data_IF_425579996168
#
_entry.id   IF_425579996168
#
_cell.length_a   1.000
_cell.length_b   1.000
_cell.length_c   1.000
_cell.angle_alpha   90.00
_cell.angle_beta   90.00
_cell.angle_gamma   90.00
#
_symmetry.space_group_name_H-M   'P 1'
#
loop_
_entity.id
_entity.type
_entity.pdbx_description
1 polymer ?
#
# COMPACT_ATOMS: atom_id res chain seq x y z
N UNK A 1 -10.14 -17.80 -26.84
CA UNK A 1 -10.94 -19.23 -25.23
C UNK A 1 -9.76 -19.63 -25.33
N UNK A 2 -9.08 -19.71 -23.64
CA UNK A 2 -8.44 -20.76 -23.16
C UNK A 2 -8.62 -21.74 -22.86
N UNK A 3 -8.12 -22.70 -23.35
CA UNK A 3 -7.57 -24.24 -23.17
C UNK A 3 -7.71 -25.37 -22.12
N UNK A 4 -8.36 -24.83 -21.12
CA UNK A 4 -8.48 -25.52 -19.85
C UNK A 4 -7.74 -26.71 -19.69
N UNK A 5 -7.96 -27.76 -20.70
CA UNK A 5 -6.82 -29.56 -20.97
C UNK A 5 -5.98 -29.15 -20.90
N UNK A 6 -5.73 -27.97 -21.84
CA UNK A 6 -3.78 -28.31 -22.17
C UNK A 6 -3.08 -27.51 -21.15
N UNK A 7 -4.09 -26.85 -19.91
CA UNK A 7 -3.71 -26.02 -18.67
C UNK A 7 -4.00 -27.29 -17.43
N UNK A 8 -4.93 -27.77 -17.54
CA UNK A 8 -5.08 -29.18 -16.34
C UNK A 8 -4.13 -29.87 -16.36
N UNK A 9 -3.26 -30.35 -17.55
CA UNK A 9 -2.06 -31.27 -17.81
C UNK A 9 -0.73 -30.42 -16.85
N UNK A 10 -0.62 -29.05 -16.92
CA UNK A 10 0.52 -28.79 -16.23
C UNK A 10 0.67 -28.34 -15.05
N UNK A 11 -1.06 -28.66 -14.38
CA UNK A 11 -1.68 -28.33 -12.79
C UNK A 11 -1.15 -29.22 -11.91
N UNK A 12 -0.86 -30.23 -12.58
CA UNK A 12 -0.60 -31.44 -11.32
C UNK A 12 1.69 -31.53 -11.62
N UNK A 13 2.12 -30.92 -12.14
CA UNK A 13 3.62 -30.50 -12.09
C UNK A 13 3.67 -29.09 -10.88
N UNK A 14 2.47 -28.57 -10.78
CA UNK A 14 2.33 -26.85 -10.17
C UNK A 14 1.83 -27.71 -8.63
N UNK A 15 1.57 -28.39 -8.67
CA UNK A 15 0.84 -29.59 -7.51
C UNK A 15 1.98 -29.99 -6.45
N UNK A 16 2.95 -30.91 -7.51
CA UNK A 16 4.02 -31.40 -6.78
C UNK A 16 5.15 -30.30 -6.39
N UNK A 17 5.84 -29.21 -7.10
CA UNK A 17 6.42 -28.30 -6.63
C UNK A 17 6.09 -27.60 -5.94
N UNK A 18 4.97 -27.51 -5.45
CA UNK A 18 4.45 -26.78 -4.40
C UNK A 18 4.36 -27.39 -3.03
N UNK A 19 4.28 -28.59 -2.76
CA UNK A 19 4.18 -29.82 -1.88
C UNK A 19 5.79 -29.28 -1.26
N UNK A 20 6.82 -29.59 -2.78
CA UNK A 20 8.00 -29.33 -2.35
C UNK A 20 8.78 -27.86 -1.81
N UNK A 21 8.25 -26.63 -2.48
CA UNK A 21 8.32 -25.52 -1.82
C UNK A 21 7.67 -25.34 -0.45
N UNK A 22 6.71 -25.95 -0.02
CA UNK A 22 6.41 -25.88 1.06
C UNK A 22 7.10 -26.39 2.42
N UNK A 23 7.90 -27.95 1.49
CA UNK A 23 8.59 -28.18 2.86
C UNK A 23 9.84 -27.47 2.71
N UNK A 24 10.53 -26.77 2.17
CA UNK A 24 11.12 -25.83 1.87
C UNK A 24 11.22 -24.71 3.22
N UNK A 25 10.04 -24.16 2.65
CA UNK A 25 9.90 -23.17 3.30
C UNK A 25 9.58 -23.39 5.03
N UNK A 26 9.20 -24.40 5.45
CA UNK A 26 9.04 -25.20 6.42
C UNK A 26 10.56 -24.95 6.88
N UNK A 27 11.74 -25.98 6.45
CA UNK A 27 12.56 -25.68 7.07
C UNK A 27 13.44 -23.99 7.29
N UNK A 28 13.33 -23.03 6.58
CA UNK A 28 13.69 -21.86 6.35
C UNK A 28 12.59 -21.44 7.60
N UNK A 29 11.73 -21.62 7.85
CA UNK A 29 11.03 -20.69 8.73
C UNK A 29 11.30 -21.63 9.99
N UNK A 30 11.49 -22.90 10.33
CA UNK A 30 12.55 -23.18 11.65
C UNK A 30 13.41 -22.38 11.73
N UNK A 31 14.19 -22.37 10.88
CA UNK A 31 15.93 -21.97 10.89
C UNK A 31 15.61 -20.10 11.42
N UNK A 32 14.56 -19.53 10.69
CA UNK A 32 14.42 -18.06 11.38
C UNK A 32 13.85 -17.95 12.50
N UNK A 33 13.47 -18.83 12.88
CA UNK A 33 12.14 -19.42 14.54
C UNK A 33 13.95 -19.06 15.39
N UNK A 34 14.94 -19.99 15.16
CA UNK A 34 16.22 -19.80 15.75
C UNK A 34 17.01 -18.25 15.68
N UNK A 35 16.78 -17.82 14.87
CA UNK A 35 17.64 -16.51 15.07
C UNK A 35 16.32 -15.23 15.57
N UNK A 36 15.33 -15.67 15.25
CA UNK A 36 14.22 -14.80 16.35
C UNK A 36 14.15 -14.80 17.40
N UNK A 37 14.51 -16.26 17.72
CA UNK A 37 14.70 -16.76 19.72
C UNK A 37 15.96 -16.01 20.17
N UNK A 38 17.16 -16.27 19.45
CA UNK A 38 18.55 -15.30 19.83
C UNK A 38 18.13 -13.66 19.51
N UNK A 39 17.31 -13.03 18.85
CA UNK A 39 16.97 -11.96 18.73
C UNK A 39 16.37 -11.30 19.81
N UNK A 40 15.41 -11.96 20.45
CA UNK A 40 14.88 -11.63 21.81
C UNK A 40 15.45 -12.43 22.91
N UNK A 41 16.26 -12.90 23.14
CA UNK A 41 16.94 -13.47 24.20
C UNK A 41 18.28 -11.71 24.10
N UNK A 42 18.35 -11.36 23.40
CA UNK A 42 19.68 -10.51 22.83
C UNK A 42 19.30 -9.62 22.01
N UNK A 43 18.35 -8.38 22.72
CA UNK A 43 17.54 -7.50 21.50
C UNK A 43 18.76 -6.27 21.33
N UNK A 44 19.88 -6.01 22.06
CA UNK A 44 20.50 -5.00 22.24
C UNK A 44 22.19 -5.76 20.94
N UNK A 45 22.11 -7.27 20.71
CA UNK A 45 23.14 -7.30 19.84
C UNK A 45 22.59 -7.29 18.18
N UNK A 46 20.87 -7.02 18.18
CA UNK A 46 20.28 -7.07 16.81
C UNK A 46 20.81 -5.56 16.22
N UNK A 47 20.42 -4.73 17.36
CA UNK A 47 20.26 -2.96 17.48
C UNK A 47 22.01 -2.76 17.15
N UNK A 48 23.02 -3.43 17.76
CA UNK A 48 24.18 -2.95 17.29
C UNK A 48 24.66 -3.33 15.99
N UNK A 49 23.71 -4.39 15.57
CA UNK A 49 24.61 -5.02 13.96
C UNK A 49 23.54 -4.05 13.11
N UNK A 50 22.80 -3.45 13.49
CA UNK A 50 22.19 -2.28 12.78
C UNK A 50 23.34 -1.32 12.30
N UNK A 51 23.24 -1.49 10.77
CA UNK A 51 24.71 -0.33 10.12
C UNK A 51 24.07 1.35 10.46
N UNK A 52 25.22 1.99 11.06
CA UNK A 52 24.91 3.41 11.12
C UNK A 52 25.21 4.12 9.72
N UNK A 53 24.36 5.14 9.37
CA UNK A 53 24.79 5.86 8.47
C UNK A 53 25.92 6.14 8.15
N UNK A 54 26.43 6.43 7.24
CA UNK A 54 26.05 6.36 5.49
C UNK A 54 25.74 4.79 5.13
N UNK A 55 26.62 3.66 6.04
CA UNK A 55 26.80 2.13 6.01
C UNK A 55 25.82 2.06 6.03
N UNK A 56 25.46 1.13 4.59
CA UNK A 56 23.58 0.11 4.73
C UNK A 56 23.89 -1.01 4.02
N UNK A 57 23.08 -1.87 4.82
CA UNK A 57 22.86 -3.19 3.20
C UNK A 57 22.45 -3.09 2.29
N UNK A 58 22.89 -4.54 1.43
CA UNK A 58 21.98 -3.91 0.20
C UNK A 58 20.34 -4.49 0.07
N UNK A 59 20.21 -4.59 1.52
CA UNK A 59 18.34 -5.02 1.33
C UNK A 59 18.13 -3.97 2.55
N UNK A 60 16.61 -3.78 2.37
CA UNK A 60 16.00 -2.96 3.70
C UNK A 60 15.92 -3.75 4.77
N UNK A 61 15.79 -3.30 5.72
CA UNK A 61 15.54 -3.53 7.07
C UNK A 61 15.25 -2.97 7.86
N UNK A 62 14.29 -3.39 8.94
CA UNK A 62 13.41 -3.46 10.13
C UNK A 62 13.80 -2.90 11.50
N UNK A 63 13.96 -1.81 11.79
CA UNK A 63 14.25 -1.38 13.51
C UNK A 63 13.27 -1.52 14.22
N UNK A 64 13.76 -2.78 15.63
CA UNK A 64 12.30 -3.24 16.38
C UNK A 64 12.26 -1.65 17.32
N UNK A 65 11.15 -1.58 17.84
CA UNK A 65 10.50 -0.61 18.49
C UNK A 65 9.78 -0.36 19.94
N UNK A 66 9.79 -1.79 19.66
CA UNK A 66 9.12 -2.92 20.91
C UNK A 66 9.78 -3.80 20.74
N UNK A 67 9.72 -4.84 22.01
CA UNK A 67 10.00 -6.15 22.58
C UNK A 67 9.90 -6.96 21.57
N UNK A 68 10.66 -8.29 21.36
CA UNK A 68 9.95 -8.82 19.93
C UNK A 68 8.94 -10.24 20.19
N UNK A 69 8.78 -9.98 21.47
CA UNK A 69 7.47 -11.07 22.10
C UNK A 69 6.25 -10.37 22.41
N UNK A 70 6.48 -9.42 21.92
CA UNK A 70 5.09 -8.53 21.94
C UNK A 70 4.21 -8.78 21.45
N UNK A 71 3.19 -9.38 21.73
CA UNK A 71 1.61 -10.00 21.74
C UNK A 71 0.52 -9.09 22.23
N UNK A 72 -0.23 -7.70 21.83
CA UNK A 72 -1.34 -7.32 22.46
C UNK A 72 -2.08 -7.77 21.77
N UNK A 73 -3.13 -8.47 22.42
CA UNK A 73 -4.63 -8.15 21.67
C UNK A 73 -5.33 -7.19 21.54
N UNK A 74 -5.83 -6.34 20.86
CA UNK A 74 -6.69 -5.16 20.93
C UNK A 74 -8.17 -5.62 21.45
N UNK A 75 -8.29 -4.25 22.15
CA UNK A 75 -9.51 -4.15 22.66
C UNK A 75 -10.64 -3.95 21.45
N UNK A 76 -12.05 -4.22 21.35
CA UNK A 76 -12.88 -4.00 20.59
C UNK A 76 -13.07 -2.80 20.06
N UNK A 77 -13.45 -2.60 18.80
CA UNK A 77 -14.02 -1.17 18.16
C UNK A 77 -14.82 -0.06 19.20
N UNK A 78 -14.75 0.79 19.61
CA UNK A 78 -15.98 1.82 20.32
C UNK A 78 -17.06 1.44 20.00
N UNK A 79 -17.82 1.57 20.64
CA UNK A 79 -19.78 1.34 19.86
C UNK A 79 -19.98 2.76 18.68
N UNK A 80 -19.39 3.67 19.27
CA UNK A 80 -19.11 4.48 18.28
C UNK A 80 -18.14 5.68 17.76
N UNK A 81 -17.59 5.12 16.51
CA UNK A 81 -16.86 5.46 15.61
C UNK A 81 -17.02 6.13 13.90
N UNK A 82 -15.80 6.25 13.34
CA UNK A 82 -15.91 6.63 12.54
C UNK A 82 -14.84 6.09 11.52
N UNK A 83 -14.76 5.24 10.18
CA UNK A 83 -13.48 4.84 9.26
C UNK A 83 -13.89 5.73 7.97
N UNK A 84 -12.70 6.11 7.72
CA UNK A 84 -13.01 6.76 6.28
C UNK A 84 -12.02 6.57 5.57
N UNK A 85 -12.11 6.11 4.20
CA UNK A 85 -11.22 5.68 3.15
C UNK A 85 -11.45 6.22 1.62
N UNK A 86 -10.46 6.15 1.04
CA UNK A 86 -10.30 6.78 -0.37
C UNK A 86 -9.29 5.82 -1.25
N UNK A 87 -10.05 5.47 -2.70
CA UNK A 87 -9.22 4.64 -3.20
C UNK A 87 -9.49 5.22 -5.18
N UNK A 88 -8.60 5.04 -6.12
CA UNK A 88 -8.72 5.82 -7.03
C UNK A 88 -8.79 4.69 -8.12
N UNK A 89 -9.01 4.73 -9.35
CA UNK A 89 -9.02 4.66 -10.73
C UNK A 89 -8.62 5.37 -11.68
N UNK A 90 -8.65 4.85 -13.19
CA UNK A 90 -8.10 5.75 -13.78
C UNK A 90 -8.91 5.15 -15.36
N UNK A 91 -8.86 6.45 -16.20
CA UNK A 91 -9.13 6.20 -17.68
C UNK A 91 -7.80 6.70 -18.60
N UNK A 92 -6.84 5.71 -19.11
CA UNK A 92 -5.36 6.33 -19.55
C UNK A 92 -5.82 6.98 -21.19
N UNK A 93 -4.93 7.61 -21.10
CA UNK A 93 -4.84 9.12 -22.50
C UNK A 93 -4.76 7.88 -24.19
N UNK A 94 -5.77 8.23 -24.97
CA UNK A 94 -5.87 6.84 -26.12
C UNK A 94 -5.36 7.92 -27.40
N UNK A 95 -4.69 7.84 -28.50
CA UNK A 95 -4.35 8.49 -29.59
C UNK A 95 -5.40 8.00 -30.42
N UNK A 96 -6.34 7.01 -30.44
CA UNK A 96 -7.56 6.13 -30.81
C UNK A 96 -8.78 6.95 -30.71
N UNK A 97 -8.58 8.21 -29.66
CA UNK A 97 -10.04 8.35 -29.35
C UNK A 97 -10.34 9.73 -30.17
N UNK A 98 -11.10 10.71 -29.43
CA UNK A 98 -11.67 12.00 -29.97
C UNK A 98 -10.62 13.01 -29.48
N UNK A 99 -10.33 12.22 -28.54
CA UNK A 99 -9.53 13.72 -27.75
C UNK A 99 -8.33 12.72 -26.83
N UNK A 100 -6.93 13.69 -26.75
CA UNK A 100 -5.89 13.11 -26.16
C UNK A 100 -5.58 13.66 -24.60
N UNK A 101 -6.76 12.93 -23.53
CA UNK A 101 -7.26 13.02 -22.15
C UNK A 101 -7.23 11.82 -21.69
N UNK A 102 -6.68 12.37 -20.27
CA UNK A 102 -6.82 11.16 -19.08
C UNK A 102 -8.24 11.81 -18.03
N UNK A 103 -8.63 10.69 -17.47
CA UNK A 103 -9.68 10.80 -16.47
C UNK A 103 -9.15 9.91 -14.99
N UNK A 104 -8.70 10.72 -13.87
CA UNK A 104 -8.68 10.20 -12.47
C UNK A 104 -9.96 10.14 -11.90
N UNK A 105 -10.69 9.17 -11.33
CA UNK A 105 -11.81 8.85 -10.65
C UNK A 105 -11.37 8.69 -8.83
N UNK A 106 -11.84 9.56 -8.02
CA UNK A 106 -11.48 9.03 -6.81
C UNK A 106 -12.88 8.71 -5.69
N UNK A 107 -12.80 7.60 -5.70
CA UNK A 107 -14.21 7.18 -4.58
C UNK A 107 -13.73 7.24 -3.54
N UNK A 108 -14.66 7.80 -2.47
CA UNK A 108 -14.50 8.22 -1.46
C UNK A 108 -15.27 7.64 -0.03
N UNK A 109 -15.07 7.09 1.14
CA UNK A 109 -15.87 7.09 2.20
C UNK A 109 -15.79 7.27 3.38
N UNK A 110 -17.08 7.32 4.13
CA UNK A 110 -16.96 7.52 5.23
C UNK A 110 -18.35 6.96 6.01
N UNK A 111 -17.63 5.87 6.92
CA UNK A 111 -18.62 4.62 7.17
C UNK A 111 -18.95 5.18 9.30
N UNK A 112 -19.97 5.58 9.26
CA UNK A 112 -20.03 6.49 11.06
C UNK A 112 -21.23 5.03 11.72
N UNK A 113 -20.26 4.47 12.44
CA UNK A 113 -20.79 3.25 13.80
C UNK A 113 -21.40 3.79 14.81
N UNK A 114 -22.81 3.02 15.37
CA UNK A 114 -22.76 3.48 16.49
C UNK A 114 -24.26 4.88 16.60
N UNK A 115 -23.76 5.95 15.84
CA UNK A 115 -24.39 7.37 15.71
C UNK A 115 -25.18 7.23 14.77
N UNK A 116 -26.60 6.72 14.20
CA UNK A 116 -27.21 6.55 13.42
C UNK A 116 -27.42 7.65 12.09
N UNK A 117 -26.22 8.13 11.94
CA UNK A 117 -25.67 8.82 10.60
C UNK A 117 -26.02 8.08 9.78
N UNK A 118 -26.01 8.09 8.42
CA UNK A 118 -26.02 7.06 6.96
C UNK A 118 -24.11 7.63 7.03
N UNK A 119 -23.90 6.30 5.99
CA UNK A 119 -22.90 6.15 5.13
C UNK A 119 -23.04 7.13 4.24
N UNK A 120 -21.74 8.33 4.03
CA UNK A 120 -21.31 8.77 2.92
C UNK A 120 -20.44 7.40 2.13
N UNK A 121 -21.00 7.83 0.82
CA UNK A 121 -20.25 6.94 0.04
C UNK A 121 -20.06 7.44 -1.37
N UNK A 122 -19.48 8.25 -2.33
CA UNK A 122 -19.36 8.82 -3.31
C UNK A 122 -18.15 8.52 -4.32
N UNK A 123 -17.69 9.32 -5.23
CA UNK A 123 -16.99 9.66 -5.92
C UNK A 123 -16.63 10.85 -6.55
N UNK A 124 -15.50 11.47 -6.98
CA UNK A 124 -14.73 12.35 -7.40
C UNK A 124 -14.13 12.61 -9.14
N UNK A 125 -14.20 12.67 -9.75
CA UNK A 125 -14.49 12.32 -11.37
C UNK A 125 -13.32 13.60 -11.66
N UNK A 126 -12.26 13.65 -12.28
CA UNK A 126 -11.53 15.06 -12.80
C UNK A 126 -10.68 14.45 -13.87
N UNK A 127 -10.72 15.55 -15.08
CA UNK A 127 -10.40 14.77 -16.38
C UNK A 127 -9.17 16.02 -16.66
N UNK A 128 -7.99 15.86 -16.72
CA UNK A 128 -6.77 15.69 -17.44
C UNK A 128 -6.93 15.85 -19.05
N UNK A 129 -6.36 16.91 -19.11
CA UNK A 129 -6.62 17.70 -20.95
C UNK A 129 -5.57 18.99 -21.42
N UNK A 130 -4.98 19.64 -20.04
CA UNK A 130 -3.97 20.56 -20.76
C UNK A 130 -2.77 20.03 -20.79
N UNK A 131 -1.85 20.47 -21.37
CA UNK A 131 -0.37 20.66 -22.01
C UNK A 131 0.38 20.29 -20.94
N UNK A 132 0.15 20.84 -20.15
CA UNK A 132 1.00 20.85 -18.79
C UNK A 132 0.38 19.17 -17.76
N UNK A 133 -0.59 19.05 -17.99
CA UNK A 133 -0.96 17.40 -17.30
C UNK A 133 -0.57 16.80 -18.15
N UNK A 134 -0.75 16.58 -19.80
CA UNK A 134 -0.25 15.52 -20.66
C UNK A 134 1.15 15.33 -20.92
N UNK A 135 1.86 16.57 -20.95
CA UNK A 135 3.60 15.98 -21.40
C UNK A 135 4.30 16.52 -20.52
N UNK A 136 4.31 17.68 -18.81
CA UNK A 136 5.27 17.41 -18.57
C UNK A 136 5.91 16.69 -17.70
N UNK A 137 5.68 15.50 -17.93
CA UNK A 137 6.10 14.14 -17.13
C UNK A 137 7.37 13.90 -18.15
N UNK A 138 7.26 14.08 -19.46
CA UNK A 138 8.71 13.59 -20.41
C UNK A 138 9.90 14.06 -20.44
N UNK A 139 9.48 15.60 -19.42
CA UNK A 139 11.02 16.19 -19.45
C UNK A 139 11.37 15.18 -18.23
N UNK A 140 10.63 14.58 -17.78
CA UNK A 140 11.28 13.24 -16.37
C UNK A 140 11.86 11.81 -16.77
N UNK A 141 11.37 12.13 -18.44
CA UNK A 141 11.73 10.41 -19.06
C UNK A 141 10.41 9.37 -18.88
N UNK A 142 8.85 10.18 -18.23
CA UNK A 142 8.17 9.13 -17.50
C UNK A 142 6.90 9.40 -18.62
N UNK A 143 6.27 8.06 -19.03
CA UNK A 143 4.81 8.03 -19.62
C UNK A 143 3.64 9.04 -18.87
N UNK A 144 2.68 9.42 -19.58
CA UNK A 144 1.35 10.04 -19.17
C UNK A 144 0.96 9.18 -18.18
N UNK A 145 0.89 8.20 -18.69
CA UNK A 145 0.48 6.64 -17.76
C UNK A 145 0.67 6.81 -16.51
N UNK A 146 2.02 6.47 -16.26
CA UNK A 146 3.23 5.89 -15.08
C UNK A 146 2.68 7.33 -14.80
N UNK A 147 2.61 8.76 -14.73
CA UNK A 147 2.78 9.94 -13.99
C UNK A 147 1.01 10.40 -13.47
N UNK A 148 0.24 9.63 -14.35
CA UNK A 148 -0.92 9.69 -13.56
C UNK A 148 -1.72 8.35 -12.79
N UNK A 149 -0.71 7.74 -12.83
CA UNK A 149 -0.74 6.81 -11.52
C UNK A 149 -0.40 7.37 -10.51
N UNK A 150 0.82 8.03 -10.61
CA UNK A 150 1.18 8.94 -9.02
C UNK A 150 0.26 9.93 -8.90
N UNK A 151 -0.46 10.59 -9.81
CA UNK A 151 -0.78 12.01 -10.11
C UNK A 151 -2.56 11.17 -8.58
N UNK A 152 -3.21 9.83 -9.62
CA UNK A 152 -3.94 9.27 -8.36
C UNK A 152 -3.66 9.04 -7.19
N UNK A 153 -2.67 8.50 -6.75
CA UNK A 153 -2.20 7.93 -5.28
C UNK A 153 -1.98 9.02 -4.40
N UNK A 154 -1.41 10.55 -5.34
CA UNK A 154 -1.50 11.73 -4.33
C UNK A 154 -2.78 12.56 -4.21
N UNK A 155 -3.75 12.45 -4.84
CA UNK A 155 -5.39 12.87 -5.36
C UNK A 155 -5.67 12.00 -4.31
N UNK A 156 -5.96 10.77 -4.09
CA UNK A 156 -6.19 10.05 -3.06
C UNK A 156 -5.91 10.55 -1.54
N UNK A 157 -4.69 10.54 -1.18
CA UNK A 157 -4.52 11.04 0.23
C UNK A 157 -4.56 12.42 0.06
N UNK A 158 -4.72 13.62 -0.73
CA UNK A 158 -5.05 14.24 -0.19
C UNK A 158 -6.87 14.73 0.04
N UNK A 159 -7.30 14.10 -1.18
CA UNK A 159 -8.81 13.74 -0.77
C UNK A 159 -9.33 12.99 0.91
N UNK A 160 -8.72 12.46 1.01
CA UNK A 160 -8.76 11.82 2.55
C UNK A 160 -8.53 12.41 3.34
N UNK A 161 -7.27 13.89 3.28
CA UNK A 161 -7.30 14.63 4.35
C UNK A 161 -8.67 15.89 4.26
N UNK A 162 -8.74 16.20 3.39
CA UNK A 162 -10.21 16.86 3.11
C UNK A 162 -11.19 16.53 3.82
N UNK A 163 -11.97 15.10 3.69
CA UNK A 163 -12.81 14.45 4.19
C UNK A 163 -13.06 14.31 5.77
N UNK A 164 -11.83 13.97 5.91
CA UNK A 164 -11.24 13.77 7.43
C UNK A 164 -11.54 15.74 8.35
N UNK A 165 -10.58 15.98 7.43
CA UNK A 165 -11.29 17.82 7.80
C UNK A 165 -12.56 17.53 8.24
N UNK A 166 -13.29 17.86 6.92
CA UNK A 166 -14.89 18.12 6.81
C UNK A 166 -15.60 17.50 8.13
N UNK A 167 -15.60 16.20 8.09
CA UNK A 167 -15.58 15.18 9.20
C UNK A 167 -15.39 15.75 10.80
N UNK A 168 -14.52 16.28 10.82
CA UNK A 168 -13.68 15.70 12.02
C UNK A 168 -14.40 17.43 12.67
N UNK A 169 -14.37 18.71 11.92
CA UNK A 169 -14.90 20.04 12.24
C UNK A 169 -16.77 19.68 13.04
N UNK A 170 -17.03 18.28 12.40
CA UNK A 170 -18.17 18.67 12.97
C UNK A 170 -18.74 17.69 13.95
N UNK A 171 -17.22 16.54 14.43
CA UNK A 171 -17.16 15.51 15.44
C UNK A 171 -15.51 15.98 15.88
N UNK A 172 -15.46 16.40 17.23
CA UNK A 172 -14.03 16.48 17.37
C UNK A 172 -13.77 15.29 18.42
N UNK A 173 -14.54 14.75 19.11
CA UNK A 173 -14.34 13.98 19.90
C UNK A 173 -14.30 12.13 19.61
N UNK A 174 -14.87 12.11 18.58
CA UNK A 174 -15.11 11.16 17.89
C UNK A 174 -13.96 10.22 17.46
N UNK A 175 -14.07 8.49 18.18
CA UNK A 175 -12.52 8.18 17.27
C UNK A 175 -12.94 7.75 15.46
N UNK A 176 -11.88 7.90 14.81
CA UNK A 176 -12.08 7.25 14.11
C UNK A 176 -10.55 7.35 13.60
N UNK A 177 -10.16 6.80 12.08
CA UNK A 177 -9.26 6.04 11.39
C UNK A 177 -9.32 6.56 10.03
N UNK A 178 -8.33 6.66 9.81
CA UNK A 178 -8.34 7.44 7.90
C UNK A 178 -7.68 5.74 7.35
N UNK A 179 -7.88 4.80 6.19
CA UNK A 179 -7.58 3.60 5.78
C UNK A 179 -7.44 4.26 4.49
N UNK A 180 -6.16 3.65 4.06
CA UNK A 180 -5.61 3.05 3.06
C UNK A 180 -5.41 1.78 2.49
N UNK A 181 -5.41 1.61 0.83
CA UNK A 181 -5.05 0.82 0.36
C UNK A 181 -3.94 0.46 -0.13
N UNK A 182 -2.80 -0.29 0.25
CA UNK A 182 -1.51 -0.75 -0.36
C UNK A 182 -0.53 0.26 0.62
N UNK A 183 0.68 0.44 0.54
CA UNK A 183 1.94 1.10 1.64
C UNK A 183 1.65 2.72 1.00
N UNK A 184 2.27 2.90 2.36
CA UNK A 184 2.14 3.96 2.93
C UNK A 184 4.11 4.33 2.36
N UNK A 185 5.24 3.39 2.20
CA UNK A 185 6.37 3.76 1.69
C UNK A 185 6.21 3.69 0.13
N UNK A 186 6.19 4.63 -0.23
CA UNK A 186 5.96 4.86 -1.85
C UNK A 186 6.90 4.63 -2.72
N UNK A 187 7.71 3.42 -2.52
CA UNK A 187 8.26 2.85 -3.85
C UNK A 187 8.59 3.38 -4.79
N UNK A 188 7.71 3.42 -5.56
CA UNK A 188 7.73 4.19 -7.02
C UNK A 188 8.30 5.12 -6.93
N UNK A 189 8.72 6.40 -5.74
CA UNK A 189 8.75 7.30 -6.44
C UNK A 189 10.85 7.55 -6.18
N UNK A 190 11.09 6.19 -5.63
CA UNK A 190 12.38 6.59 -5.42
C UNK A 190 13.77 6.39 -6.68
N UNK A 191 13.19 5.68 -7.99
CA UNK A 191 13.38 6.48 -9.77
C UNK A 191 13.28 7.63 -9.57
N UNK A 192 12.22 8.56 -9.78
CA UNK A 192 11.71 9.58 -10.30
C UNK A 192 12.98 10.61 -10.13
N UNK A 193 13.36 11.27 -10.72
CA UNK A 193 13.69 12.83 -10.85
C UNK A 193 13.35 13.13 -9.52
N UNK A 194 13.89 13.96 -8.77
CA UNK A 194 13.58 15.37 -7.37
C UNK A 194 12.91 15.59 -7.63
N UNK A 195 12.95 16.76 -8.31
CA UNK A 195 11.38 17.25 -9.23
C UNK A 195 10.06 17.09 -9.58
N UNK A 196 10.43 15.85 -9.85
CA UNK A 196 8.76 14.71 -10.09
C UNK A 196 8.79 14.05 -8.82
N UNK A 197 9.45 13.41 -8.00
CA UNK A 197 9.06 13.52 -6.39
C UNK A 197 8.56 14.42 -5.85
N UNK A 198 9.24 15.42 -5.44
CA UNK A 198 8.29 16.36 -4.85
C UNK A 198 6.73 16.59 -5.68
N UNK A 199 6.95 17.06 -6.71
CA UNK A 199 5.61 17.81 -6.68
C UNK A 199 4.58 16.22 -6.30
N UNK A 200 4.71 14.88 -6.63
CA UNK A 200 3.87 13.75 -6.01
C UNK A 200 3.69 13.61 -4.17
N UNK A 201 5.02 14.00 -3.90
CA UNK A 201 5.08 13.84 -2.41
C UNK A 201 4.72 14.81 -1.08
N UNK A 202 5.11 16.43 -1.87
CA UNK A 202 4.69 17.03 -0.58
C UNK A 202 3.16 17.58 -0.62
N UNK A 203 2.29 17.46 -1.25
CA UNK A 203 1.04 17.06 -1.06
C UNK A 203 0.76 15.73 -0.37
N UNK A 204 1.09 14.74 -0.39
CA UNK A 204 1.26 13.77 0.30
C UNK A 204 1.63 14.19 2.05
N UNK A 205 2.49 14.56 2.05
CA UNK A 205 3.03 14.68 3.39
C UNK A 205 2.15 15.99 4.38
N UNK A 206 1.83 16.81 3.33
CA UNK A 206 0.88 18.03 3.76
C UNK A 206 -0.38 17.05 4.22
N UNK A 207 -1.13 16.45 3.73
CA UNK A 207 -2.13 15.53 3.80
C UNK A 207 -1.94 14.86 5.29
N UNK A 208 -0.54 13.82 5.06
CA UNK A 208 -0.59 13.34 6.49
C UNK A 208 -0.35 14.33 7.88
N UNK A 209 0.58 15.58 7.73
CA UNK A 209 0.42 16.65 8.74
C UNK A 209 -0.69 17.54 8.70
N UNK A 210 -1.59 17.45 8.23
CA UNK A 210 -3.15 17.89 8.31
C UNK A 210 -3.78 16.28 9.21
N UNK A 211 -3.92 15.39 8.96
CA UNK A 211 -4.55 14.09 9.80
C UNK A 211 -3.78 14.06 11.09
N UNK A 212 -2.03 14.09 10.88
CA UNK A 212 -1.78 14.74 12.58
C UNK A 212 -2.63 15.64 13.34
N UNK A 213 -2.58 16.68 12.81
CA UNK A 213 -3.21 18.15 13.50
C UNK A 213 -3.99 17.94 13.59
N UNK A 214 -5.47 16.95 13.33
CA UNK A 214 -6.46 16.91 13.42
C UNK A 214 -6.42 15.12 14.47
N UNK A 215 -5.72 15.08 15.07
CA UNK A 215 -5.01 13.90 15.24
C UNK A 215 -5.97 12.42 14.92
N UNK A 216 -6.42 12.18 14.14
CA UNK A 216 -6.84 11.12 13.04
C UNK A 216 -5.97 10.01 12.75
N UNK A 217 -5.16 8.75 13.54
CA UNK A 217 -4.83 8.16 12.70
C UNK A 217 -4.94 7.72 11.06
N UNK A 218 -3.63 7.71 10.52
CA UNK A 218 -3.66 7.23 8.68
C UNK A 218 -2.97 5.72 9.07
N UNK A 219 -3.70 4.93 8.97
CA UNK A 219 -3.26 3.30 8.66
C UNK A 219 -3.46 2.41 7.49
N UNK A 220 -2.91 2.14 6.51
CA UNK A 220 -2.49 1.33 5.81
C UNK A 220 -2.80 0.21 5.95
N UNK A 221 -3.87 -0.73 5.47
CA UNK A 221 -3.57 -2.38 4.69
C UNK A 221 -3.52 -2.80 3.79
N UNK A 222 -2.49 -3.76 4.31
CA UNK A 222 -1.85 -4.66 3.24
C UNK A 222 -1.72 -6.09 3.37
N UNK A 223 -2.67 -6.55 2.79
CA UNK A 223 -3.54 -7.78 2.41
C UNK A 223 -1.86 -8.58 1.67
N UNK A 224 -1.87 -10.08 2.21
CA UNK A 224 -0.95 -11.09 1.44
C UNK A 224 0.34 -10.15 1.53
N UNK A 225 0.88 -9.39 2.24
CA UNK A 225 1.83 -8.85 2.20
C UNK A 225 3.76 -9.41 1.96
N UNK A 226 3.61 -9.50 1.05
CA UNK A 226 5.70 -10.05 0.62
C UNK A 226 6.31 -9.04 1.12
N UNK A 227 6.54 -8.29 2.32
CA UNK A 227 7.29 -7.84 3.23
C UNK A 227 8.14 -8.98 3.64
N UNK A 228 9.71 -9.02 3.76
CA UNK A 228 10.68 -9.51 4.19
C UNK A 228 11.53 -8.41 5.23
N UNK A 229 11.10 -7.13 5.53
CA UNK A 229 11.68 -6.58 6.17
C UNK A 229 12.25 -7.03 7.62
N UNK A 230 11.62 -7.61 8.59
CA UNK A 230 11.66 -8.36 9.78
C UNK A 230 12.44 -9.23 9.66
N UNK A 231 12.32 -10.09 8.60
CA UNK A 231 13.39 -11.19 8.50
C UNK A 231 14.95 -10.94 8.03
N UNK A 232 14.95 -9.82 7.02
CA UNK A 232 16.47 -8.97 6.85
C UNK A 232 16.81 -8.56 7.89
N UNK A 233 16.63 -8.19 8.97
CA UNK A 233 16.84 -7.32 10.43
C UNK A 233 17.82 -8.62 10.94
N UNK A 234 16.96 -10.13 11.10
CA UNK A 234 17.46 -11.61 11.76
C UNK A 234 18.35 -11.71 10.31
N UNK A 235 18.97 -10.92 9.79
CA UNK A 235 19.90 -11.20 8.48
C UNK A 235 21.32 -10.84 9.16
N UNK A 236 21.26 -9.66 9.22
CA UNK A 236 22.30 -8.63 10.39
C UNK A 236 22.80 -9.57 11.63
N UNK A 237 22.19 -10.74 12.42
CA UNK A 237 22.81 -11.76 13.33
C UNK A 237 23.42 -12.73 12.47
N UNK A 238 22.24 -13.05 11.30
CA UNK A 238 23.03 -14.12 10.65
C UNK A 238 24.30 -13.83 9.90
N UNK A 239 24.66 -12.55 9.69
CA UNK A 239 25.77 -12.38 9.07
C UNK A 239 27.45 -12.69 9.41
N UNK A 240 27.96 -13.48 8.54
CA UNK A 240 29.21 -14.20 9.63
C UNK A 240 30.41 -13.42 9.61
N UNK A 241 30.17 -11.84 8.73
CA UNK A 241 31.12 -10.60 9.12
C UNK A 241 30.84 -9.88 10.09
N UNK A 242 31.96 -8.93 11.07
CA UNK A 242 31.96 -8.44 12.08
C UNK A 242 31.33 -7.11 11.57
N UNK A 243 31.96 -7.04 10.47
CA UNK A 243 31.07 -5.31 9.77
C UNK A 243 29.93 -6.13 8.96
N UNK A 244 28.87 -5.18 8.48
CA UNK A 244 28.03 -5.07 7.88
C UNK A 244 28.73 -4.40 6.73
N UNK A 245 29.13 -4.74 5.63
CA UNK A 245 29.69 -4.35 4.11
C UNK A 245 29.42 -5.11 3.17
N UNK A 246 27.58 -4.76 2.81
CA UNK A 246 27.89 -5.63 1.18
C UNK A 246 28.60 -5.71 0.36
N UNK A 247 29.19 -3.95 0.21
CA UNK A 247 30.20 -4.16 -1.03
C UNK A 247 31.23 -4.65 -0.92
N UNK A 248 31.36 -5.10 -0.11
CA UNK A 248 33.28 -5.58 0.15
C UNK A 248 33.09 -7.14 0.49
N UNK A 249 32.01 -7.62 1.16
CA UNK A 249 31.94 -9.03 1.05
C UNK A 249 30.92 -9.69 0.62
N UNK A 250 29.91 -8.67 -0.40
CA UNK A 250 28.84 -9.34 -1.18
C UNK A 250 28.57 -8.90 -2.57
N UNK A 251 29.47 -8.05 -2.84
CA UNK A 251 29.24 -7.75 -4.03
C UNK A 251 28.29 -6.24 -4.69
N UNK A 252 27.86 -5.85 -3.39
CA UNK A 252 26.50 -5.00 -3.51
C UNK A 252 25.17 -5.91 -3.59
N UNK A 253 25.42 -7.15 -3.73
CA UNK A 253 23.94 -8.46 -4.10
C UNK A 253 23.80 -8.57 -2.08
N UNK A 254 22.60 -8.58 -2.47
CA UNK A 254 21.84 -9.57 -1.07
C UNK A 254 21.11 -10.65 -1.64
N UNK A 255 20.87 -11.33 -2.52
CA UNK A 255 20.63 -12.82 -3.11
C UNK A 255 22.19 -13.27 -2.97
N UNK A 256 22.29 -14.23 -2.30
CA UNK A 256 23.46 -15.06 -2.46
C UNK A 256 24.28 -14.92 -1.52
N UNK A 257 23.81 -13.65 -0.56
CA UNK A 257 24.43 -13.24 0.57
C UNK A 257 25.08 -14.80 1.81
N UNK A 258 26.05 -15.02 2.36
CA UNK A 258 25.69 -15.91 3.54
C UNK A 258 24.74 -16.05 4.27
N UNK A 259 24.57 -14.76 4.68
CA UNK A 259 23.12 -14.11 5.40
C UNK A 259 21.78 -14.78 4.64
N UNK A 260 21.79 -14.62 3.10
CA UNK A 260 20.41 -15.13 2.85
C UNK A 260 19.21 -16.30 3.07
N UNK A 261 19.95 -16.79 4.55
CA UNK A 261 19.39 -18.09 4.43
C UNK A 261 18.20 -18.89 4.31
N UNK A 262 17.05 -17.78 4.61
CA UNK A 262 15.72 -18.20 4.93
C UNK A 262 14.75 -17.24 3.49
N UNK A 263 15.22 -17.65 2.29
CA UNK A 263 14.77 -17.54 0.97
C UNK A 263 13.31 -17.68 1.00
N UNK A 264 12.64 -17.28 -0.09
CA UNK A 264 11.02 -17.78 -0.10
C UNK A 264 10.42 -17.35 0.73
N UNK A 265 10.46 -16.88 2.54
CA UNK A 265 9.78 -16.72 3.27
C UNK A 265 9.29 -15.05 3.30
N UNK A 266 8.46 -15.04 4.01
CA UNK A 266 7.95 -13.17 4.45
C UNK A 266 7.59 -13.27 5.54
N UNK A 267 7.55 -12.13 5.93
CA UNK A 267 7.79 -11.76 7.39
C UNK A 267 5.98 -12.09 8.15
N UNK A 268 5.14 -12.36 7.44
CA UNK A 268 3.89 -12.45 7.66
C UNK A 268 3.65 -14.06 7.98
N UNK A 269 4.80 -14.97 7.80
CA UNK A 269 5.13 -16.29 7.38
C UNK A 269 5.53 -16.28 9.10
N UNK A 270 6.06 -15.30 9.47
CA UNK A 270 7.12 -15.65 11.09
C UNK A 270 6.13 -14.87 11.86
N UNK A 271 5.49 -13.93 11.57
CA UNK A 271 3.79 -13.51 12.23
C UNK A 271 3.00 -14.39 12.37
N UNK A 272 2.68 -15.34 11.96
CA UNK A 272 1.74 -16.19 11.74
C UNK A 272 2.34 -17.19 12.91
N UNK A 273 3.25 -17.50 13.27
CA UNK A 273 3.96 -18.56 14.30
C UNK A 273 3.31 -17.84 15.60
N UNK A 274 3.41 -16.55 15.62
CA UNK A 274 3.89 -15.57 17.25
C UNK A 274 2.26 -15.21 17.40
N UNK A 275 1.69 -14.60 16.53
CA UNK A 275 -0.05 -14.16 16.85
C UNK A 275 -1.13 -15.07 16.50
N UNK A 276 -2.03 -14.73 17.76
CA UNK A 276 -3.46 -15.08 18.05
C UNK A 276 -4.25 -14.70 17.03
N UNK A 277 -5.19 -14.67 16.37
CA UNK A 277 -6.26 -13.88 15.93
C UNK A 277 -6.54 -12.45 16.77
N UNK A 278 -6.73 -11.31 16.44
CA UNK A 278 -7.30 -10.16 17.38
C UNK A 278 -5.66 -9.91 17.79
N UNK A 279 -4.32 -10.14 17.83
CA UNK A 279 -3.81 -9.94 17.92
C UNK A 279 -2.44 -8.98 17.14
N UNK A 280 -2.08 -8.09 17.51
CA UNK A 280 -1.09 -7.31 16.73
C UNK A 280 0.30 -7.92 17.35
N UNK A 281 1.88 -7.79 16.74
CA UNK A 281 2.83 -7.75 17.42
C UNK A 281 3.84 -6.89 17.23
N UNK A 282 4.82 -6.70 17.43
CA UNK A 282 5.59 -5.44 18.27
C UNK A 282 5.57 -4.76 16.85
N UNK A 283 5.90 -3.12 17.51
CA UNK A 283 5.91 -2.07 16.23
C UNK A 283 7.41 -2.07 15.63
N UNK A 284 7.67 -1.61 14.70
CA UNK A 284 8.50 -1.53 13.77
C UNK A 284 9.34 -0.05 12.99
N UNK A 285 10.07 -0.05 12.98
CA UNK A 285 11.14 1.35 12.06
C UNK A 285 11.11 0.90 10.57
N UNK A 286 10.35 0.84 9.23
CA UNK A 286 11.15 0.71 8.47
C UNK A 286 12.58 1.70 8.32
N UNK A 287 13.27 0.81 7.32
CA UNK A 287 14.85 1.65 7.22
C UNK A 287 14.74 2.04 5.64
N UNK A 288 13.71 1.64 4.72
CA UNK A 288 13.73 2.20 3.57
C UNK A 288 14.54 3.41 3.17
N UNK A 289 15.27 3.44 1.83
CA UNK A 289 15.74 4.64 1.67
C UNK A 289 15.15 5.88 0.88
N UNK A 290 13.88 5.39 0.60
CA UNK A 290 12.71 6.30 -0.21
C UNK A 290 12.33 7.56 1.53
N UNK A 291 12.41 6.71 2.60
CA UNK A 291 12.08 7.82 3.23
C UNK A 291 12.72 8.43 4.05
N UNK A 292 14.17 8.70 3.28
CA UNK A 292 14.65 9.59 4.08
C UNK A 292 14.04 11.37 3.34
N UNK A 293 13.62 10.75 2.05
CA UNK A 293 12.32 11.89 1.44
C UNK A 293 11.23 12.46 2.17
N UNK A 294 11.08 11.80 3.52
CA UNK A 294 9.96 12.07 3.86
C UNK A 294 10.03 13.20 5.14
N UNK A 295 11.21 13.50 5.45
CA UNK A 295 11.71 14.68 6.69
C UNK A 295 11.07 13.59 8.05
N UNK A 296 10.39 14.30 8.86
CA UNK A 296 10.19 13.58 10.29
C UNK A 296 9.26 12.57 10.34
N UNK A 297 8.70 12.08 8.84
CA UNK A 297 7.46 11.30 8.56
C UNK A 297 7.96 9.91 7.89
N UNK A 298 8.63 9.80 9.38
CA UNK A 298 9.22 7.93 9.16
C UNK A 298 7.84 7.02 9.40
N UNK A 299 7.87 6.00 8.43
CA UNK A 299 7.11 5.12 8.31
C UNK A 299 7.50 4.03 9.56
N UNK A 300 6.46 3.74 10.61
CA UNK A 300 6.21 2.54 11.20
C UNK A 300 5.39 1.63 11.06
N UNK A 301 5.47 0.42 11.35
CA UNK A 301 4.57 -0.75 10.69
C UNK A 301 4.77 -1.78 11.96
N UNK A 302 3.39 -2.47 11.84
CA UNK A 302 3.22 -3.76 12.52
C UNK A 302 2.58 -4.84 11.91
N UNK A 303 2.64 -6.77 12.17
CA UNK A 303 1.70 -7.06 11.95
C UNK A 303 0.40 -7.61 13.03
N UNK A 304 -0.87 -7.58 12.42
CA UNK A 304 -1.87 -8.10 13.15
C UNK A 304 -2.81 -9.44 12.52
N UNK A 305 -2.93 -10.43 13.38
CA UNK A 305 -3.81 -11.68 13.20
C UNK A 305 -5.23 -11.01 12.96
N UNK A 306 -5.71 -10.91 11.94
CA UNK A 306 -7.16 -10.51 11.40
C UNK A 306 -7.90 -11.70 11.34
N UNK A 307 -7.74 -13.02 11.25
CA UNK A 307 -8.04 -14.34 11.71
C UNK A 307 -7.91 -15.08 9.82
N UNK A 308 -8.44 -14.67 9.12
CA UNK A 308 -7.88 -15.26 8.27
C UNK A 308 -6.47 -15.36 7.96
N UNK A 309 -5.80 -14.28 7.90
CA UNK A 309 -4.63 -13.83 7.58
C UNK A 309 -3.45 -13.13 8.86
N UNK A 310 -2.64 -12.85 8.32
CA UNK A 310 -1.78 -11.84 9.13
C UNK A 310 -1.65 -10.92 7.83
N UNK A 311 -1.94 -9.42 8.63
CA UNK A 311 -1.92 -8.16 7.79
C UNK A 311 -0.50 -7.60 8.11
N UNK A 312 -0.07 -7.11 7.08
CA UNK A 312 0.90 -5.54 7.58
C UNK A 312 0.68 -4.47 7.72
N UNK A 313 0.34 -3.77 8.81
CA UNK A 313 -0.10 -2.19 9.20
C UNK A 313 0.70 -1.28 9.10
N UNK A 314 0.58 -0.29 8.20
CA UNK A 314 1.84 0.32 8.48
C UNK A 314 0.95 2.08 8.68
N UNK A 315 2.00 3.05 9.25
CA UNK A 315 1.55 4.06 9.93
C UNK A 315 2.40 5.32 9.90
N UNK A 316 2.75 6.51 10.40
CA UNK A 316 3.41 7.57 10.50
C UNK A 316 3.62 7.23 12.04
N UNK A 317 4.99 7.86 12.29
CA UNK A 317 5.76 7.49 13.67
C UNK A 317 5.33 8.44 14.67
N UNK A 318 4.30 9.61 13.92
CA UNK A 318 3.43 9.82 15.56
C UNK A 318 2.33 9.39 16.42
N UNK A 319 2.15 8.40 15.93
CA UNK A 319 1.27 7.59 16.82
C UNK A 319 1.66 6.66 17.82
N UNK A 320 1.34 7.49 19.08
CA UNK A 320 1.91 6.94 19.97
C UNK A 320 0.80 5.18 20.39
N UNK A 321 1.21 4.35 20.95
CA UNK A 321 0.90 3.08 21.26
C UNK A 321 -0.68 2.66 22.02
N UNK A 322 -0.93 3.50 22.87
CA UNK A 322 -2.47 3.98 22.80
C UNK A 322 -3.80 4.17 21.85
N UNK A 323 -2.82 5.39 20.95
CA UNK A 323 -3.97 5.72 20.02
C UNK A 323 -3.67 5.06 18.68
N UNK A 324 -2.45 4.14 18.55
CA UNK A 324 -2.54 3.08 17.40
C UNK A 324 -3.16 1.98 18.09
N UNK A 325 -3.14 1.73 18.90
CA UNK A 325 -4.22 -0.04 19.82
C UNK A 325 -5.64 0.56 19.22
N UNK A 326 -6.24 1.94 19.78
CA UNK A 326 -7.48 2.09 19.05
C UNK A 326 -7.88 2.51 18.04
N UNK A 327 -6.75 2.43 16.81
CA UNK A 327 -7.20 2.75 15.46
C UNK A 327 -6.58 1.10 14.46
N UNK A 328 -6.21 0.27 15.48
CA UNK A 328 -5.90 -1.31 14.52
C UNK A 328 -7.09 -1.93 15.30
N UNK A 329 -7.54 -1.65 16.72
CA UNK A 329 -9.27 -1.78 17.07
C UNK A 329 -10.03 -1.65 16.05
N UNK A 330 -9.99 -0.68 15.37
CA UNK A 330 -11.70 0.13 14.33
C UNK A 330 -10.97 -1.21 12.86
N UNK A 331 -9.35 -1.00 12.65
CA UNK A 331 -9.11 -1.95 11.51
C UNK A 331 -9.79 -2.65 11.43
N UNK A 332 -9.76 -3.65 12.56
CA UNK A 332 -9.91 -5.27 13.37
C UNK A 332 -11.41 -5.32 13.16
N UNK A 333 -12.23 -4.58 13.47
CA UNK A 333 -13.95 -4.16 13.49
C UNK A 333 -13.93 -4.11 11.75
N UNK A 334 -13.00 -3.65 11.10
CA UNK A 334 -13.80 -3.22 9.34
C UNK A 334 -13.12 -4.65 8.79
N UNK A 335 -12.03 -5.46 8.88
CA UNK A 335 -11.71 -6.41 8.91
C UNK A 335 -12.89 -7.49 9.07
N UNK A 336 -13.54 -7.75 10.50
CA UNK A 336 -14.34 -8.59 10.86
C UNK A 336 -15.46 -9.00 9.55
N UNK A 337 -15.88 -7.55 10.07
CA UNK A 337 -17.40 -7.20 9.15
C UNK A 337 -17.25 -7.43 7.61
N UNK A 338 -16.26 -7.19 7.00
CA UNK A 338 -15.78 -7.33 5.71
C UNK A 338 -15.20 -8.69 5.33
N UNK A 339 -15.23 -10.16 6.03
CA UNK A 339 -15.10 -11.16 6.01
C UNK A 339 -13.62 -11.43 5.28
N UNK A 340 -12.35 -10.55 5.95
CA UNK A 340 -11.16 -10.80 5.69
C UNK A 340 -10.84 -9.80 5.18
N UNK A 341 -11.21 -8.81 4.50
CA UNK A 341 -10.59 -7.43 3.68
C UNK A 341 -11.68 -6.43 4.67
N UNK A 342 -10.91 -5.20 4.99
CA UNK A 342 -11.72 -3.78 5.55
C UNK A 342 -12.80 -3.53 4.71
N UNK A 343 -13.64 -3.30 5.34
CA UNK A 343 -15.31 -2.62 4.32
C UNK A 343 -15.02 -1.47 4.02
N UNK A 344 -14.42 -0.43 4.66
CA UNK A 344 -14.63 0.82 3.97
C UNK A 344 -13.00 0.72 2.47
N UNK A 345 -12.28 0.26 2.94
CA UNK A 345 -11.36 -0.49 1.61
C UNK A 345 -12.00 -0.74 0.33
N UNK A 346 -12.72 -1.91 0.36
CA UNK A 346 -13.72 -2.10 -0.47
C UNK A 346 -14.96 -1.71 -0.86
N UNK A 347 -15.30 -0.70 0.06
CA UNK A 347 -16.60 0.06 -0.60
C UNK A 347 -15.63 1.35 -1.69
N UNK A 348 -14.95 1.70 -0.68
CA UNK A 348 -14.20 3.09 -1.65
C UNK A 348 -13.09 2.57 -2.79
N UNK A 349 -12.91 1.43 -3.47
CA UNK A 349 -12.79 0.49 -4.94
C UNK A 349 -13.95 0.73 -5.28
N UNK A 350 -15.03 0.10 -4.70
CA UNK A 350 -16.30 0.08 -5.82
C UNK A 350 -16.88 1.64 -5.98
N UNK A 351 -16.78 2.58 -5.14
CA UNK A 351 -17.00 4.11 -6.03
C UNK A 351 -16.10 4.16 -6.72
N UNK A 352 -14.69 3.74 -6.57
CA UNK A 352 -13.88 4.30 -7.58
C UNK A 352 -13.72 3.95 -8.84
N UNK A 353 -13.96 2.55 -9.01
CA UNK A 353 -14.11 1.81 -10.05
C UNK A 353 -14.62 2.45 -11.61
N UNK A 354 -13.98 2.08 -12.46
CA UNK A 354 -13.89 2.89 -13.50
C UNK A 354 -14.01 1.42 -14.64
N UNK A 355 -15.52 1.35 -15.27
CA UNK A 355 -15.84 0.09 -15.97
C UNK A 355 -15.47 0.46 -17.66
N UNK A 356 -15.07 -0.29 -18.28
CA UNK A 356 -15.05 -0.52 -19.92
C UNK A 356 -16.30 0.34 -20.46
N UNK A 357 -17.78 0.37 -19.99
CA UNK A 357 -19.02 0.75 -20.21
C UNK A 357 -18.60 2.21 -19.90
N UNK A 358 -18.16 2.74 -18.67
CA UNK A 358 -17.70 4.31 -18.22
C UNK A 358 -16.86 4.73 -19.47
N UNK A 359 -15.65 4.23 -19.44
CA UNK A 359 -14.37 4.69 -20.61
C UNK A 359 -14.97 4.94 -21.81
N UNK A 360 -16.29 4.06 -22.81
CA UNK A 360 -17.18 4.58 -23.90
C UNK A 360 -18.29 5.23 -23.59
N UNK A 361 -18.65 5.97 -22.52
CA UNK A 361 -19.17 6.69 -22.44
C UNK A 361 -18.91 8.04 -21.88
N UNK A 362 -17.97 7.78 -21.32
CA UNK A 362 -16.68 9.32 -21.30
C UNK A 362 -16.64 10.04 -22.60
N UNK A 363 -16.20 8.90 -23.50
CA UNK A 363 -15.45 9.55 -24.69
C UNK A 363 -16.94 10.17 -25.85
N UNK A 364 -18.10 9.14 -25.92
CA UNK A 364 -19.07 9.60 -26.06
C UNK A 364 -19.30 11.46 -25.52
N UNK A 365 -19.53 11.91 -24.62
CA UNK A 365 -19.79 12.98 -23.61
C UNK A 365 -18.90 13.71 -24.12
N UNK A 366 -16.79 13.61 -24.36
CA UNK A 366 -16.25 14.16 -25.01
C UNK A 366 -16.63 14.80 -26.18
N UNK A 367 -16.95 13.80 -27.31
CA UNK A 367 -17.38 14.05 -28.38
C UNK A 367 -18.50 14.72 -28.69
N UNK A 368 -19.47 14.64 -28.30
CA UNK A 368 -20.39 15.16 -28.26
C UNK A 368 -20.37 16.95 -27.98
N UNK A 369 -19.45 17.19 -26.97
CA UNK A 369 -19.27 18.48 -26.77
C UNK A 369 -18.33 19.15 -27.47
N UNK A 370 -17.54 18.55 -28.30
CA UNK A 370 -16.23 18.94 -29.26
C UNK A 370 -17.23 19.33 -30.76
N UNK A 371 -18.67 18.61 -30.89
CA UNK A 371 -19.00 18.49 -32.22
C UNK A 371 -19.79 19.87 -31.30
N UNK A 372 -20.63 20.37 -30.21
CA UNK A 372 -21.40 21.37 -29.75
C UNK A 372 -20.21 22.79 -29.81
N UNK A 373 -19.12 22.52 -29.91
CA UNK A 373 -18.29 23.51 -30.02
C UNK A 373 -17.62 23.78 -31.58
N UNK A 374 -18.46 23.38 -32.48
CA UNK A 374 -18.42 23.31 -33.91
C UNK A 374 -16.91 23.10 -34.57
N UNK A 375 -16.21 22.52 -33.33
CA UNK A 375 -14.64 21.41 -33.64
C UNK A 375 -14.90 19.82 -34.35
N UNK A 376 -15.46 20.00 -35.78
CA UNK A 376 -15.80 18.63 -36.28
C UNK A 376 -15.25 17.70 -36.09
N UNK A 377 -15.76 16.35 -36.15
CA UNK A 377 -15.38 14.92 -35.51
C UNK A 377 -14.13 14.41 -35.95
N UNK A 378 -13.46 14.51 -35.05
CA UNK A 378 -12.02 13.95 -35.20
C UNK A 378 -12.73 12.22 -35.37
N UNK A 379 -11.96 11.38 -36.14
CA UNK A 379 -12.71 10.20 -36.74
C UNK A 379 -11.73 9.50 -35.65
N UNK A 380 -12.92 8.51 -34.70
CA UNK A 380 -11.94 7.48 -33.97
C UNK A 380 -11.57 6.06 -35.15
N UNK A 381 -10.10 5.97 -35.00
CA UNK A 381 -9.53 4.75 -35.49
C UNK A 381 -10.52 3.49 -35.98
N UNK A 382 -10.39 3.34 -36.98
CA UNK A 382 -11.34 2.09 -37.33
C UNK A 382 -11.15 0.97 -36.91
N UNK A 383 -10.32 0.77 -36.12
CA UNK A 383 -9.34 -0.50 -35.34
C UNK A 383 -10.54 -0.50 -33.64
N UNK A 384 -10.44 1.26 -33.25
CA UNK A 384 -11.47 0.97 -32.51
C UNK A 384 -12.77 1.09 -32.58
N UNK A 385 -13.24 1.36 -33.92
CA UNK A 385 -14.80 1.13 -34.15
C UNK A 385 -15.00 -0.39 -34.18
N UNK A 386 -13.94 -1.13 -34.62
CA UNK A 386 -14.46 -2.48 -34.78
C UNK A 386 -14.25 -3.22 -33.32
N UNK A 387 -13.68 -3.06 -32.33
CA UNK A 387 -13.86 -3.61 -31.07
C UNK A 387 -15.32 -3.13 -30.35
N UNK A 388 -16.18 -1.68 -30.31
CA UNK A 388 -17.15 -1.67 -29.83
C UNK A 388 -18.39 -2.32 -30.55
N UNK A 389 -18.07 -2.77 -32.04
CA UNK A 389 -19.22 -3.04 -32.33
C UNK A 389 -19.28 -5.16 -31.73
N UNK A 390 -18.29 -5.32 -31.77
CA UNK A 390 -17.73 -6.60 -30.63
C UNK A 390 -18.69 -6.98 -29.35
N UNK A 391 -19.49 -7.71 -29.22
CA UNK A 391 -19.41 -7.95 -27.78
C UNK A 391 -18.91 -9.06 -27.31
N UNK A 392 -18.07 -9.36 -26.16
CA UNK A 392 -17.53 -10.07 -25.79
C UNK A 392 -18.25 -11.31 -24.98
#
# INVERSE_FOLDING_TARGET
MLDLVKVGTQVEGLSAYLAEEKQVNLRHLKHAQTFWQQAQAQPQLLLDRHPSPPARPAFTTALPLEPLDTCITLEPAPNRHTVLATDGSQIAPSHHEIAYCYLINIGYVALQYGSGRPARLDSIPEIFYKTDDLYRCRRWGLRTEDWMGHRRTQMEMTLLAELTTQWRAQHPDEPAVALVDGSLTYWFLEPLPAEARTLILEPILAAWQQLRTLRVPVVSYLSASRSIEVLNSLRLLACPYPEIDCQAHCRGQAEGAPCDQWRSLRDTSLAQTQLQPGQRGPRWQSTARILETYGESTIHFCYLHAGAEVARLEFPSWLDTPTLNIALGLVLAQVTKGYGYPVALAEAHNQAVVRGQDRSRFFSLVNAQLIRQGMGSSQVSAKEARKRISPA
#
